data_IF_575011620875
#
_entry.id   IF_575011620875
#
_cell.length_a   1.000
_cell.length_b   1.000
_cell.length_c   1.000
_cell.angle_alpha   90.00
_cell.angle_beta   90.00
_cell.angle_gamma   90.00
#
_symmetry.space_group_name_H-M   'P 1'
#
loop_
_entity.id
_entity.type
_entity.pdbx_description
1 polymer ?
#
# COMPACT_ATOMS: atom_id res chain seq x y z
N UNK A 1 -19.66 -9.27 -6.21
CA UNK A 1 -20.19 -8.43 -4.76
C UNK A 1 -20.11 -7.08 -4.87
N UNK A 2 -21.13 -6.44 -4.51
CA UNK A 2 -21.47 -4.86 -4.37
C UNK A 2 -21.03 -4.45 -3.14
N UNK A 3 -20.35 -3.26 -2.92
CA UNK A 3 -20.33 -2.85 -1.66
C UNK A 3 -20.80 -1.19 -1.97
N UNK A 4 -21.69 -0.66 -1.26
CA UNK A 4 -22.28 0.81 -0.58
C UNK A 4 -21.74 1.59 -0.11
N UNK A 5 -20.86 2.41 -0.42
CA UNK A 5 -20.32 3.50 0.42
C UNK A 5 -20.55 4.95 0.53
N UNK A 6 -20.63 5.51 1.62
CA UNK A 6 -21.16 7.02 1.57
C UNK A 6 -20.64 7.40 1.84
N UNK A 7 -19.96 8.55 0.87
CA UNK A 7 -19.22 9.73 0.47
C UNK A 7 -19.25 10.86 0.95
N UNK A 8 -18.08 11.70 1.47
CA UNK A 8 -18.59 12.65 1.68
C UNK A 8 -18.67 13.86 0.75
N UNK A 9 -19.23 15.25 0.88
CA UNK A 9 -19.71 16.51 -0.71
C UNK A 9 -18.38 16.34 -1.31
N UNK A 10 -17.01 16.32 -0.19
CA UNK A 10 -15.80 16.59 -1.12
C UNK A 10 -15.17 15.57 -1.77
N UNK A 11 -15.39 14.63 -1.41
CA UNK A 11 -14.52 13.34 -2.23
C UNK A 11 -15.73 12.92 -3.22
N UNK A 12 -17.06 13.02 -3.25
CA UNK A 12 -18.05 12.93 -4.43
C UNK A 12 -17.32 13.97 -5.52
N UNK A 13 -17.28 15.40 -5.12
CA UNK A 13 -16.65 16.40 -5.78
C UNK A 13 -15.40 15.99 -6.46
N UNK A 14 -14.09 15.44 -6.15
CA UNK A 14 -13.07 14.99 -6.36
C UNK A 14 -13.31 13.67 -7.66
N UNK A 15 -13.57 13.16 -7.21
CA UNK A 15 -14.24 11.86 -8.18
C UNK A 15 -15.13 12.20 -8.94
N UNK A 16 -16.10 13.11 -8.97
CA UNK A 16 -16.20 14.27 -10.30
C UNK A 16 -15.89 14.54 -11.27
N UNK A 17 -14.78 15.34 -10.69
CA UNK A 17 -13.78 16.20 -11.58
C UNK A 17 -12.52 15.29 -12.08
N UNK A 18 -12.31 14.31 -11.72
CA UNK A 18 -11.38 13.29 -12.11
C UNK A 18 -11.91 12.59 -13.64
N UNK A 19 -13.59 12.21 -12.89
CA UNK A 19 -14.13 11.67 -14.38
C UNK A 19 -14.43 12.31 -15.13
N UNK A 20 -14.43 13.61 -14.98
CA UNK A 20 -15.10 15.10 -16.22
C UNK A 20 -13.37 15.04 -16.58
N UNK A 21 -12.41 14.88 -15.98
CA UNK A 21 -11.21 15.19 -16.88
C UNK A 21 -10.43 13.64 -17.50
N UNK A 22 -11.27 12.63 -17.49
CA UNK A 22 -10.09 11.33 -17.85
C UNK A 22 -11.21 11.13 -19.03
N UNK A 23 -12.76 11.17 -18.88
CA UNK A 23 -13.76 10.17 -19.34
C UNK A 23 -13.99 8.76 -18.62
N UNK A 24 -13.08 8.47 -17.18
CA UNK A 24 -13.55 7.04 -16.71
C UNK A 24 -14.38 7.30 -15.66
N UNK A 25 -15.04 6.25 -15.33
CA UNK A 25 -16.19 6.80 -14.47
C UNK A 25 -15.38 6.79 -12.73
N UNK A 26 -16.83 7.10 -12.15
CA UNK A 26 -16.43 7.20 -10.55
C UNK A 26 -15.71 6.38 -9.66
N UNK A 27 -16.80 5.04 -10.03
CA UNK A 27 -16.15 3.72 -9.82
C UNK A 27 -14.94 3.20 -10.15
N UNK A 28 -14.62 3.46 -11.24
CA UNK A 28 -13.19 3.39 -11.73
C UNK A 28 -11.92 3.60 -10.86
N UNK A 29 -11.86 4.68 -9.94
CA UNK A 29 -11.14 5.45 -9.63
C UNK A 29 -11.17 4.98 -8.06
N UNK A 30 -12.65 4.40 -7.44
CA UNK A 30 -12.93 4.29 -6.22
C UNK A 30 -12.45 2.40 -5.77
N UNK A 31 -12.32 2.05 -7.24
CA UNK A 31 -11.78 0.76 -7.28
C UNK A 31 -10.12 0.64 -7.34
N UNK A 32 -9.66 1.78 -8.17
CA UNK A 32 -7.98 1.32 -7.85
C UNK A 32 -7.46 2.09 -6.53
N UNK A 33 -8.31 3.62 -6.22
CA UNK A 33 -7.47 3.74 -4.80
C UNK A 33 -7.66 2.44 -3.63
N UNK A 34 -8.91 1.55 -3.74
CA UNK A 34 -9.45 0.49 -2.75
C UNK A 34 -8.17 -0.63 -3.63
N UNK A 35 -7.88 -1.02 -4.25
CA UNK A 35 -6.54 -1.72 -4.60
C UNK A 35 -4.97 -1.43 -4.37
N UNK A 36 -4.90 0.37 -4.77
CA UNK A 36 -3.29 0.69 -4.35
C UNK A 36 -3.79 0.88 -2.78
N UNK A 37 -4.16 0.59 -1.96
CA UNK A 37 -4.19 1.19 -0.50
C UNK A 37 -4.38 -0.66 -0.29
N UNK A 38 -4.95 -1.37 -0.73
CA UNK A 38 -4.81 -2.80 -0.42
C UNK A 38 -3.23 -3.40 -0.47
N UNK A 39 -2.74 -3.08 -1.54
CA UNK A 39 -0.79 -3.37 -1.77
C UNK A 39 -0.60 -3.12 -0.91
N UNK A 40 -0.77 -1.78 -0.22
CA UNK A 40 0.34 -1.48 0.62
C UNK A 40 -0.21 -1.71 2.33
N UNK A 41 -1.18 -2.37 2.75
CA UNK A 41 -1.82 -3.18 3.97
C UNK A 41 -1.16 -4.19 3.84
N UNK A 42 -1.06 -4.90 2.62
CA UNK A 42 -0.44 -5.94 2.20
C UNK A 42 0.68 -6.09 2.48
N UNK A 43 1.58 -5.58 1.93
CA UNK A 43 3.63 -5.09 2.15
C UNK A 43 3.87 -4.88 3.56
N UNK A 44 2.68 -4.29 3.89
CA UNK A 44 3.12 -3.41 5.65
C UNK A 44 2.74 -5.07 6.46
N UNK A 45 1.95 -6.02 6.44
CA UNK A 45 1.35 -7.00 6.94
C UNK A 45 2.28 -7.81 6.87
N UNK A 46 3.07 -7.97 5.31
CA UNK A 46 4.33 -9.03 5.11
C UNK A 46 5.26 -8.31 5.49
N UNK A 47 5.86 -7.08 6.08
CA UNK A 47 6.87 -6.97 6.47
C UNK A 47 7.38 -6.95 8.00
N UNK A 48 5.81 -6.86 8.70
CA UNK A 48 5.47 -7.38 9.96
C UNK A 48 5.86 -8.87 10.15
N UNK A 49 4.99 -9.54 9.62
CA UNK A 49 5.10 -11.11 9.70
C UNK A 49 6.55 -11.61 9.67
N UNK A 50 7.47 -10.80 8.24
CA UNK A 50 9.34 -11.20 8.22
C UNK A 50 9.63 -10.55 9.85
N UNK A 51 9.91 -9.51 10.27
CA UNK A 51 10.31 -9.22 11.37
C UNK A 51 9.80 -10.46 12.46
N UNK A 52 8.51 -10.97 12.80
CA UNK A 52 8.45 -11.57 13.91
C UNK A 52 8.72 -12.44 13.59
N UNK A 53 8.94 -13.82 12.08
CA UNK A 53 9.66 -14.75 11.79
C UNK A 53 10.89 -14.58 12.13
N UNK A 54 11.78 -13.70 11.60
CA UNK A 54 13.10 -12.92 12.43
C UNK A 54 13.20 -13.09 13.35
N UNK A 55 12.76 -12.28 14.28
CA UNK A 55 12.96 -12.32 16.09
C UNK A 55 12.72 -14.01 16.19
N UNK A 56 11.91 -14.91 15.82
CA UNK A 56 11.47 -16.18 16.59
C UNK A 56 12.41 -16.80 16.15
N UNK A 57 13.21 -16.90 15.40
CA UNK A 57 14.15 -17.61 14.30
C UNK A 57 15.59 -17.33 15.35
N UNK A 58 15.39 -16.64 16.27
CA UNK A 58 16.80 -16.23 16.85
C UNK A 58 18.04 -15.56 16.56
N UNK A 59 17.64 -14.86 15.18
CA UNK A 59 18.67 -14.24 14.25
C UNK A 59 18.80 -12.79 14.67
N UNK A 60 20.43 -12.54 14.89
CA UNK A 60 20.82 -11.17 15.39
C UNK A 60 20.84 -10.30 13.75
N UNK A 61 19.94 -8.84 14.13
CA UNK A 61 20.44 -7.86 12.95
C UNK A 61 21.64 -7.47 12.56
N UNK A 62 21.68 -7.20 11.81
CA UNK A 62 23.64 -6.76 11.53
C UNK A 62 23.47 -5.10 11.24
N UNK A 63 24.07 -4.27 11.26
CA UNK A 63 23.96 -3.37 10.52
C UNK A 63 24.03 -3.04 9.19
N UNK A 64 23.76 -2.03 8.69
CA UNK A 64 23.77 -1.93 6.98
C UNK A 64 24.95 -1.46 6.47
N UNK A 65 26.23 -0.93 7.39
CA UNK A 65 27.19 -0.50 6.91
C UNK A 65 28.51 -1.96 6.98
N UNK A 66 27.65 -2.54 7.60
CA UNK A 66 28.46 -3.83 7.54
C UNK A 66 28.19 -5.02 6.58
N UNK A 67 27.10 -4.75 6.19
CA UNK A 67 27.21 -5.63 4.90
C UNK A 67 27.78 -4.39 3.67
N UNK A 68 27.52 -3.29 3.26
CA UNK A 68 28.16 -2.67 2.26
C UNK A 68 29.20 -2.29 2.36
N UNK A 69 29.96 -2.65 2.95
CA UNK A 69 31.42 -3.09 3.20
C UNK A 69 32.31 -4.44 2.78
N UNK A 70 31.21 -5.23 2.71
CA UNK A 70 31.64 -6.42 2.51
C UNK A 70 31.02 -6.57 0.71
N UNK A 71 30.30 -5.98 0.22
CA UNK A 71 29.88 -6.47 -0.99
C UNK A 71 31.01 -5.04 -1.95
N UNK A 72 31.60 -3.81 -1.73
CA UNK A 72 32.25 -3.21 -2.21
C UNK A 72 33.52 -4.06 -2.19
N UNK A 73 33.96 -5.35 -2.41
CA UNK A 73 35.19 -6.23 -2.90
C UNK A 73 35.24 -6.87 -3.30
#
# INVERSE_FOLDING_TARGET
MTISIRLTEEEEERLDSLARRTGRSKSFYVRTALREYLADLEDAFAADAAIEAFEAGGRRSRPLSSLEAEIDR
#
